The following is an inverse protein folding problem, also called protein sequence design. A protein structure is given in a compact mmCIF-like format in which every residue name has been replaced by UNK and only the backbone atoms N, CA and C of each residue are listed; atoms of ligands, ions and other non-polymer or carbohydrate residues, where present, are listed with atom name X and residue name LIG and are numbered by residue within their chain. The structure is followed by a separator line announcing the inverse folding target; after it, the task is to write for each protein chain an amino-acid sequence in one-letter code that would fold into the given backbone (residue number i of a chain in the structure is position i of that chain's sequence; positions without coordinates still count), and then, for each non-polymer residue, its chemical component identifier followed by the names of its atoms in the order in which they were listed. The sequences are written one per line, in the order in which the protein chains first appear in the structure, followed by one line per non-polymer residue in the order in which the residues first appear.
data_IF_095754873924
#
_entry.id   IF_095754873924
#
_cell.length_a   1.000
_cell.length_b   1.000
_cell.length_c   1.000
_cell.angle_alpha   90.00
_cell.angle_beta   90.00
_cell.angle_gamma   90.00
#
_symmetry.space_group_name_H-M   'P 1'
#
loop_
_entity.id
_entity.type
_entity.pdbx_description
1 polymer ?
#
# COMPACT_ATOMS: atom_id res chain seq x y z
N UNK A 1 1.15 -36.37 -52.75
CA UNK A 1 0.12 -35.50 -52.29
C UNK A 1 -0.26 -35.87 -50.85
N UNK A 2 0.78 -35.30 -49.99
CA UNK A 2 0.44 -35.15 -48.57
C UNK A 2 -0.57 -34.44 -48.03
N UNK A 3 -1.71 -34.60 -47.76
CA UNK A 3 -2.70 -33.45 -46.85
C UNK A 3 -1.92 -33.21 -45.37
N UNK A 4 -1.66 -32.43 -45.28
CA UNK A 4 -1.44 -31.78 -43.82
C UNK A 4 -2.56 -31.96 -42.89
N UNK A 5 -2.56 -32.82 -41.84
CA UNK A 5 -3.59 -32.84 -40.68
C UNK A 5 -3.96 -31.10 -40.24
N UNK A 6 -5.02 -30.39 -40.29
CA UNK A 6 -4.98 -29.32 -39.36
C UNK A 6 -5.44 -29.95 -37.96
N UNK A 7 -4.14 -29.59 -37.14
CA UNK A 7 -3.90 -29.94 -35.87
C UNK A 7 -4.74 -28.39 -35.16
N UNK A 8 -5.89 -28.18 -34.27
CA UNK A 8 -6.24 -27.37 -33.89
C UNK A 8 -7.64 -26.83 -34.83
N UNK A 9 -8.74 -26.94 -34.36
CA UNK A 9 -9.82 -26.61 -34.53
C UNK A 9 -10.31 -25.13 -34.60
N UNK A 10 -9.74 -24.07 -35.86
CA UNK A 10 -10.55 -22.64 -35.61
C UNK A 10 -11.76 -22.29 -35.11
N UNK A 11 -11.36 -21.77 -33.54
CA UNK A 11 -13.28 -21.30 -32.85
C UNK A 11 -14.04 -20.79 -33.85
N UNK A 12 -14.97 -21.43 -34.22
CA UNK A 12 -16.06 -21.00 -34.88
C UNK A 12 -17.10 -19.58 -34.22
N UNK A 13 -16.74 -18.44 -34.34
CA UNK A 13 -16.97 -17.24 -34.08
C UNK A 13 -16.20 -16.34 -35.32
N UNK A 14 -16.99 -15.37 -35.16
CA UNK A 14 -16.99 -14.16 -36.67
C UNK A 14 -15.24 -13.73 -36.64
N UNK A 15 -15.43 -13.65 -38.22
CA UNK A 15 -13.46 -13.48 -39.12
C UNK A 15 -12.90 -13.07 -37.86
N UNK A 16 -12.06 -13.66 -38.61
CA UNK A 16 -10.41 -13.46 -37.49
C UNK A 16 -9.96 -12.08 -37.04
N UNK A 17 -10.63 -11.17 -37.54
CA UNK A 17 -10.76 -10.00 -36.90
C UNK A 17 -11.44 -9.72 -35.45
N UNK A 18 -11.67 -10.44 -35.31
CA UNK A 18 -12.30 -10.37 -34.01
C UNK A 18 -11.60 -11.32 -32.47
N UNK A 19 -11.17 -12.22 -33.06
CA UNK A 19 -10.19 -12.90 -32.32
C UNK A 19 -8.79 -12.03 -32.01
N UNK A 20 -8.34 -11.46 -33.38
CA UNK A 20 -6.98 -10.75 -33.05
C UNK A 20 -7.37 -9.59 -31.94
N UNK A 21 -8.88 -8.55 -32.01
CA UNK A 21 -9.70 -7.38 -31.46
C UNK A 21 -9.23 -7.90 -30.23
N UNK A 22 -10.01 -9.36 -29.48
CA UNK A 22 -10.05 -9.86 -28.17
C UNK A 22 -8.58 -9.65 -27.83
N UNK A 23 -7.77 -10.37 -28.72
CA UNK A 23 -6.19 -10.62 -28.05
C UNK A 23 -5.64 -9.04 -27.56
N UNK A 24 -5.47 -8.08 -28.15
CA UNK A 24 -5.12 -6.96 -28.10
C UNK A 24 -6.18 -6.32 -26.57
N UNK A 25 -7.10 -6.55 -27.09
CA UNK A 25 -8.13 -5.73 -25.95
C UNK A 25 -8.13 -6.18 -24.80
N UNK A 26 -8.02 -7.70 -24.29
CA UNK A 26 -7.67 -8.43 -23.36
C UNK A 26 -5.98 -7.95 -22.38
N UNK A 27 -5.33 -8.12 -23.40
CA UNK A 27 -4.00 -7.33 -23.44
C UNK A 27 -3.31 -6.43 -22.07
N UNK A 28 -4.60 -5.25 -22.57
CA UNK A 28 -4.83 -4.01 -22.32
C UNK A 28 -5.24 -4.22 -20.99
N UNK A 29 -6.51 -4.50 -21.15
CA UNK A 29 -7.39 -5.07 -19.60
C UNK A 29 -6.64 -5.46 -18.58
N UNK A 30 -5.74 -6.67 -18.67
CA UNK A 30 -4.91 -7.29 -17.98
C UNK A 30 -4.08 -6.09 -17.67
N UNK A 31 -3.70 -5.27 -18.36
CA UNK A 31 -1.75 -4.66 -17.31
C UNK A 31 -2.65 -3.59 -16.84
N UNK A 32 -4.26 -3.59 -17.40
CA UNK A 32 -4.83 -2.42 -16.12
C UNK A 32 -5.09 -3.17 -14.89
N UNK A 33 -5.50 -4.03 -14.95
CA UNK A 33 -5.57 -5.38 -13.87
C UNK A 33 -4.81 -4.93 -12.52
N UNK A 34 -3.43 -5.34 -13.37
CA UNK A 34 -2.10 -5.93 -12.83
C UNK A 34 -1.73 -4.52 -12.08
N UNK A 35 -1.72 -3.35 -13.14
CA UNK A 35 -1.49 -1.99 -12.31
C UNK A 35 -2.43 -1.83 -11.22
N UNK A 36 -3.68 -1.66 -11.54
CA UNK A 36 -4.71 -1.79 -9.91
C UNK A 36 -4.25 -2.45 -8.89
N UNK A 37 -3.94 -3.74 -9.33
CA UNK A 37 -3.52 -4.49 -7.76
C UNK A 37 -2.14 -4.11 -7.49
N UNK A 38 -1.21 -3.90 -7.70
CA UNK A 38 0.09 -3.47 -7.51
C UNK A 38 -0.24 -2.02 -6.63
N UNK A 39 -0.77 -1.21 -7.55
CA UNK A 39 -1.31 -0.10 -6.47
C UNK A 39 -1.87 0.21 -5.65
N UNK A 40 -3.04 -0.76 -5.18
CA UNK A 40 -4.11 -1.51 -4.39
C UNK A 40 -2.54 -1.84 -2.84
N UNK A 41 -1.64 -2.53 -3.13
CA UNK A 41 -0.53 -3.26 -2.42
C UNK A 41 -0.05 -1.51 -1.91
N UNK A 42 0.45 -1.20 -2.75
CA UNK A 42 0.87 0.16 -2.23
C UNK A 42 0.35 0.88 -1.58
N UNK A 43 -0.98 1.45 -1.45
CA UNK A 43 -1.76 2.25 -1.17
C UNK A 43 -1.39 1.65 0.50
N UNK A 44 -1.77 0.01 0.55
CA UNK A 44 -2.13 -0.33 1.65
C UNK A 44 -1.22 -0.43 2.34
N UNK A 45 -0.05 -0.38 1.98
CA UNK A 45 1.54 -0.56 2.80
C UNK A 45 1.39 0.32 3.39
N UNK A 46 1.57 1.77 2.42
CA UNK A 46 1.12 2.99 3.18
C UNK A 46 0.25 3.46 3.88
N UNK A 47 -0.99 2.97 3.91
CA UNK A 47 -1.54 3.52 5.32
C UNK A 47 -1.54 2.50 6.00
N UNK A 48 -0.77 1.09 6.23
CA UNK A 48 0.31 0.62 7.45
C UNK A 48 0.91 1.41 7.90
N UNK A 49 2.03 1.75 7.55
CA UNK A 49 3.34 2.40 7.95
C UNK A 49 2.37 3.79 8.78
N UNK A 50 1.86 4.75 8.08
CA UNK A 50 0.98 5.50 8.58
C UNK A 50 0.06 5.24 10.01
N UNK A 51 -0.69 4.24 9.69
CA UNK A 51 -1.82 3.97 11.24
C UNK A 51 -0.20 3.56 12.53
N UNK A 52 1.24 2.67 11.60
CA UNK A 52 1.85 2.47 12.89
C UNK A 52 2.52 4.52 13.32
N UNK A 53 3.11 4.99 12.51
CA UNK A 53 3.26 6.53 13.06
C UNK A 53 2.63 6.73 13.57
N UNK A 54 1.17 6.72 13.54
CA UNK A 54 0.47 7.49 14.30
C UNK A 54 0.26 6.72 15.74
N UNK A 55 0.20 5.46 16.10
CA UNK A 55 0.42 4.68 17.20
C UNK A 55 1.26 4.97 17.84
N UNK A 56 2.75 5.11 17.29
CA UNK A 56 3.75 5.37 18.32
C UNK A 56 3.88 6.60 18.52
N UNK A 57 3.45 7.60 17.83
CA UNK A 57 3.04 9.00 18.27
C UNK A 57 2.05 9.06 19.39
N UNK A 58 0.72 8.60 19.59
CA UNK A 58 0.09 8.34 20.60
C UNK A 58 0.40 7.44 21.95
N UNK A 59 1.07 6.39 21.57
CA UNK A 59 1.89 5.99 22.93
C UNK A 59 3.12 6.85 23.71
N UNK A 60 3.61 7.55 22.61
CA UNK A 60 4.83 8.86 23.13
C UNK A 60 4.35 9.93 23.76
N UNK A 61 3.34 10.24 23.52
CA UNK A 61 2.22 11.50 23.91
C UNK A 61 2.13 11.31 25.48
N UNK A 62 3.36 11.71 26.33
CA UNK A 62 2.74 12.17 27.70
C UNK A 62 1.63 13.00 28.10
N UNK A 63 0.80 12.69 28.88
CA UNK A 63 0.02 13.76 29.23
C UNK A 63 0.32 14.74 29.67
N UNK A 64 -0.08 15.90 28.46
CA UNK A 64 1.08 17.63 29.24
C UNK A 64 1.60 18.11 27.72
N UNK A 65 2.26 17.27 27.15
CA UNK A 65 3.58 17.69 26.25
C UNK A 65 2.45 18.29 25.27
N UNK A 66 2.80 19.17 24.06
CA UNK A 66 2.33 20.10 23.39
C UNK A 66 2.51 19.28 21.70
N UNK A 67 1.93 18.40 21.05
CA UNK A 67 2.18 17.87 19.90
C UNK A 67 2.69 18.67 19.19
N UNK A 68 3.84 18.62 18.31
CA UNK A 68 4.16 19.57 17.35
C UNK A 68 3.28 19.31 16.29
N UNK A 69 3.28 20.56 15.54
CA UNK A 69 1.74 21.05 14.99
C UNK A 69 2.11 20.78 13.72
N UNK A 70 2.85 20.83 13.06
CA UNK A 70 3.49 20.10 11.88
C UNK A 70 3.30 18.61 11.71
N UNK A 71 3.69 17.74 12.48
CA UNK A 71 3.50 16.39 12.55
C UNK A 71 2.29 16.08 12.46
N UNK A 72 1.35 16.72 13.10
CA UNK A 72 -0.17 16.29 13.27
C UNK A 72 -0.61 16.77 11.97
N UNK A 73 -0.87 17.94 11.22
CA UNK A 73 -0.97 18.41 10.32
C UNK A 73 -0.67 17.65 9.25
N UNK A 74 0.80 17.22 9.06
CA UNK A 74 1.17 16.38 7.93
C UNK A 74 -0.05 15.13 8.20
N UNK A 75 -0.07 14.25 9.12
CA UNK A 75 -0.35 13.30 9.40
C UNK A 75 -1.99 13.26 8.51
N UNK A 76 -2.68 14.39 9.55
CA UNK A 76 -3.90 14.83 8.56
C UNK A 76 -3.79 14.52 6.91
N UNK A 77 -2.89 15.56 6.65
CA UNK A 77 -2.95 15.38 4.90
C UNK A 77 -2.69 14.27 4.09
N UNK A 78 -1.71 13.40 5.52
CA UNK A 78 -1.04 12.06 4.42
C UNK A 78 -2.76 11.30 5.01
N UNK A 79 -3.42 11.01 5.84
CA UNK A 79 -4.75 10.16 5.78
C UNK A 79 -5.59 10.89 4.31
N UNK A 80 -5.94 12.28 4.03
CA UNK A 80 -6.98 12.62 3.49
C UNK A 80 -6.54 12.45 1.72
N UNK A 81 -5.23 12.19 1.55
CA UNK A 81 -4.20 11.68 0.73
C UNK A 81 -4.56 10.02 0.28
N UNK A 82 -4.80 9.69 1.44
CA UNK A 82 -4.78 8.24 1.31
C UNK A 82 -6.27 7.34 0.56
N UNK A 83 -6.92 8.44 1.20
CA UNK A 83 -8.75 8.10 0.76
C UNK A 83 -9.04 8.32 -0.64
N UNK A 84 -8.29 9.86 -1.29
CA UNK A 84 -7.74 10.41 -2.50
C UNK A 84 -7.45 9.20 -3.40
N UNK A 85 -6.32 8.77 -3.44
CA UNK A 85 -5.53 7.38 -3.65
C UNK A 85 -6.55 6.29 -3.97
N UNK A 86 -7.03 5.73 -3.04
CA UNK A 86 -8.65 4.39 -2.83
C UNK A 86 -8.81 4.94 -3.84
N UNK A 87 -9.84 5.86 -4.13
CA UNK A 87 -10.80 6.52 -4.36
C UNK A 87 -10.63 6.81 -6.03
N UNK A 88 -9.22 7.67 -6.38
CA UNK A 88 -9.10 7.23 -7.29
C UNK A 88 -8.70 5.94 -8.55
N UNK A 89 -8.09 5.16 -7.34
CA UNK A 89 -7.67 3.51 -8.09
C UNK A 89 -9.29 3.03 -8.68
N UNK A 90 -10.17 2.85 -7.39
CA UNK A 90 -11.29 2.43 -7.77
C UNK A 90 -11.76 3.26 -9.23
N UNK A 91 -11.85 4.28 -8.87
CA UNK A 91 -13.00 5.02 -9.97
C UNK A 91 -11.77 5.18 -11.66
N UNK A 92 -10.46 5.12 -11.49
CA UNK A 92 -9.84 5.07 -12.29
C UNK A 92 -9.26 6.35 -13.10
N UNK A 93 -9.57 7.08 -11.99
CA UNK A 93 -9.53 8.54 -12.33
C UNK A 93 -7.78 9.00 -11.82
N UNK A 94 -7.41 9.10 -13.39
CA UNK A 94 -5.70 9.55 -13.40
C UNK A 94 -5.07 11.12 -12.20
N UNK A 95 -6.16 11.76 -12.51
CA UNK A 95 -6.18 12.79 -11.59
C UNK A 95 -6.42 12.82 -10.14
N UNK A 96 -7.24 12.37 -9.49
CA UNK A 96 -7.09 11.47 -8.38
C UNK A 96 -6.28 11.26 -8.02
N UNK A 97 -5.09 10.18 -8.76
CA UNK A 97 -3.82 9.53 -8.15
C UNK A 97 -2.93 10.40 -8.43
N UNK A 98 -3.31 11.37 -9.16
CA UNK A 98 -1.67 12.86 -9.25
C UNK A 98 -2.16 13.53 -7.75
N UNK A 99 -3.11 13.78 -7.64
CA UNK A 99 -3.78 14.74 -6.03
C UNK A 99 -2.92 13.66 -5.05
N UNK A 100 -3.48 12.14 -4.82
CA UNK A 100 -2.64 11.64 -4.23
C UNK A 100 -1.25 11.66 -4.07
N UNK A 101 -0.55 11.49 -5.09
CA UNK A 101 1.05 11.40 -4.98
C UNK A 101 1.39 12.34 -5.04
N UNK A 102 0.73 14.01 -5.48
CA UNK A 102 0.91 15.07 -4.74
C UNK A 102 1.20 15.28 -3.22
N UNK A 103 0.01 15.20 -2.87
CA UNK A 103 -0.47 15.63 -1.40
C UNK A 103 0.35 14.47 -0.37
N UNK A 104 0.45 13.06 -0.85
CA UNK A 104 1.04 12.66 -0.02
C UNK A 104 2.80 12.58 0.43
N UNK A 105 3.02 12.86 -1.13
CA UNK A 105 4.46 13.44 -1.24
C UNK A 105 4.73 14.51 -0.33
N UNK A 106 4.30 15.72 -0.42
CA UNK A 106 4.30 16.90 0.57
C UNK A 106 4.35 16.54 1.63
N UNK A 107 3.24 15.61 2.41
CA UNK A 107 2.80 15.31 3.86
C UNK A 107 4.64 14.47 4.43
N UNK A 108 4.61 13.47 3.37
CA UNK A 108 6.60 12.87 3.96
C UNK A 108 7.26 13.91 4.02
N UNK A 109 7.54 14.67 3.15
CA UNK A 109 8.49 15.39 3.74
C UNK A 109 8.41 16.66 4.66
N UNK A 110 7.08 16.95 5.13
CA UNK A 110 7.05 17.72 6.24
C UNK A 110 7.34 16.70 7.67
N UNK A 111 6.40 15.61 7.89
CA UNK A 111 6.27 14.61 8.83
C UNK A 111 7.83 14.42 8.68
N UNK A 112 8.92 14.10 7.63
CA UNK A 112 10.66 13.98 7.83
C UNK A 112 11.04 15.18 8.14
N UNK A 113 10.70 16.11 8.04
CA UNK A 113 11.28 17.56 8.54
C UNK A 113 11.16 17.88 10.07
N UNK A 114 9.76 17.36 10.09
CA UNK A 114 9.39 17.24 11.73
C UNK A 114 10.01 16.40 12.65
N UNK A 115 10.54 15.41 11.94
CA UNK A 115 10.92 14.57 12.43
C UNK A 115 12.59 14.88 13.25
N UNK A 116 13.17 14.85 12.14
CA UNK A 116 14.64 15.60 12.30
C UNK A 116 14.57 16.94 13.14
N UNK A 117 13.85 17.55 13.32
CA UNK A 117 13.84 18.77 13.88
C UNK A 117 13.34 18.31 15.80
N UNK A 118 12.65 17.03 15.97
CA UNK A 118 12.43 17.01 17.31
C UNK A 118 13.14 15.79 17.74
N UNK A 119 14.46 15.67 18.04
CA UNK A 119 15.28 14.81 18.82
C UNK A 119 14.52 13.48 18.91
N UNK A 120 13.25 13.06 18.39
CA UNK A 120 12.48 11.93 18.63
C UNK A 120 12.70 10.84 17.83
N UNK A 121 13.47 11.08 17.06
CA UNK A 121 14.10 9.95 16.13
C UNK A 121 14.78 8.40 17.03
N UNK A 122 15.34 9.14 17.83
CA UNK A 122 16.19 8.09 18.50
C UNK A 122 15.25 7.18 19.77
N UNK A 123 14.24 7.99 20.04
CA UNK A 123 13.13 7.85 20.76
C UNK A 123 12.59 6.76 20.56
N UNK A 124 11.72 6.89 19.19
CA UNK A 124 11.22 5.93 18.31
C UNK A 124 11.82 5.02 17.79
N UNK A 125 13.09 5.18 17.28
CA UNK A 125 14.16 3.55 17.53
C UNK A 125 13.99 2.79 18.48
N UNK A 126 14.05 3.29 19.65
CA UNK A 126 14.37 2.43 20.99
C UNK A 126 13.06 1.93 21.24
N UNK A 127 11.76 2.85 21.24
CA UNK A 127 10.47 2.34 21.55
C UNK A 127 9.99 1.06 19.88
N UNK A 128 10.50 1.45 19.21
CA UNK A 128 10.34 0.13 18.05
C UNK A 128 11.35 -1.15 18.23
N UNK A 129 12.24 -0.93 19.04
CA UNK A 129 13.44 -2.10 19.10
C UNK A 129 12.38 -2.75 20.38
N UNK A 130 12.06 -1.89 21.48
CA UNK A 130 11.30 -2.99 22.48
C UNK A 130 10.34 -3.39 22.37
N UNK A 131 9.32 -2.72 21.04
CA UNK A 131 8.48 -3.48 20.45
C UNK A 131 8.86 -4.86 19.88
N UNK A 132 9.54 -5.34 19.03
CA UNK A 132 10.01 -5.99 18.66
C UNK A 132 10.15 -7.01 19.12
N UNK A 133 11.10 -6.84 20.21
CA UNK A 133 12.40 -7.67 21.11
C UNK A 133 10.73 -8.09 21.96
N UNK A 134 9.29 -8.03 22.34
CA UNK A 134 7.97 -7.95 22.55
C UNK A 134 7.24 -8.53 22.23
N UNK A 135 6.95 -8.45 20.82
CA UNK A 135 6.30 -9.31 19.77
C UNK A 135 7.26 -10.29 19.32
N UNK A 136 8.91 -10.65 19.24
CA UNK A 136 8.94 -11.69 19.22
C UNK A 136 8.95 -12.77 20.69
N UNK A 137 9.01 -11.87 21.52
CA UNK A 137 8.82 -12.85 22.57
C UNK A 137 7.39 -13.39 22.68
N UNK A 138 6.19 -12.39 22.57
CA UNK A 138 5.11 -12.97 22.40
C UNK A 138 4.93 -14.10 21.27
N UNK A 139 5.26 -13.74 20.10
CA UNK A 139 5.59 -14.74 18.85
C UNK A 139 5.74 -16.40 19.26
N UNK A 140 7.01 -16.32 20.19
CA UNK A 140 7.81 -17.73 20.26
C UNK A 140 6.89 -17.98 21.93
N UNK A 141 5.81 -17.24 22.50
CA UNK A 141 5.27 -18.05 23.84
C UNK A 141 3.63 -18.54 23.21
N UNK A 142 3.37 -18.21 21.95
CA UNK A 142 2.04 -18.44 21.07
C UNK A 142 2.71 -19.68 20.27
N UNK A 143 3.86 -20.11 19.83
CA UNK A 143 4.31 -20.64 18.86
C UNK A 143 4.70 -22.34 20.31
N UNK A 144 5.13 -21.94 20.79
CA UNK A 144 4.88 -22.66 21.96
C UNK A 144 3.91 -23.30 22.71
N UNK A 145 2.95 -22.57 23.37
CA UNK A 145 1.24 -23.16 23.06
C UNK A 145 0.78 -23.79 22.26
N UNK A 146 1.06 -23.57 20.65
CA UNK A 146 0.31 -24.00 19.92
C UNK A 146 0.81 -25.60 19.66
N UNK A 147 2.45 -25.63 20.24
CA UNK A 147 3.06 -27.09 19.81
C UNK A 147 3.06 -27.93 20.70
N UNK A 148 2.29 -27.22 22.00
CA UNK A 148 2.04 -28.25 22.67
C UNK A 148 0.69 -28.95 22.51
N UNK A 149 -0.15 -28.07 21.69
CA UNK A 149 -1.90 -28.78 21.58
C UNK A 149 -1.93 -29.51 20.25
N UNK A 150 -0.63 -30.35 19.65
CA UNK A 150 -0.45 -30.78 18.73
C UNK A 150 -0.14 -32.13 18.84
#
# INVERSE_FOLDING_TARGET
MSQRKSISGRPSGTDGSDFSYRMVVDSRYQKVAQGKSRLSALIFTQAFIRILEAAILFLSTPKGEPLNRFCVSSSIISFISLFIGELGRKRSRSTLLKLYLFGSSIATVISVASLIKSEKLFELIESLSKWESSAIKIFKVTAVLFGQFL
#
